data_IF_801417177721
#
_entry.id   IF_801417177721
#
_cell.length_a   1.000
_cell.length_b   1.000
_cell.length_c   1.000
_cell.angle_alpha   90.00
_cell.angle_beta   90.00
_cell.angle_gamma   90.00
#
_symmetry.space_group_name_H-M   'P 1'
#
loop_
_entity.id
_entity.type
_entity.pdbx_description
1 polymer ?
#
# COMPACT_ATOMS: atom_id res chain seq x y z
N UNK A 1 11.39 27.09 -12.37
CA UNK A 1 10.04 26.97 -12.59
C UNK A 1 9.62 28.01 -11.64
N UNK A 2 8.79 28.74 -12.25
CA UNK A 2 7.62 29.64 -11.17
C UNK A 2 6.55 29.27 -11.13
N UNK A 3 6.27 28.34 -9.98
CA UNK A 3 4.85 28.08 -9.84
C UNK A 3 3.96 29.26 -9.20
N UNK A 4 3.43 29.45 -10.25
CA UNK A 4 2.28 30.51 -9.14
C UNK A 4 1.81 29.88 -8.08
N UNK A 5 2.25 31.06 -6.77
CA UNK A 5 2.37 30.36 -6.14
C UNK A 5 0.55 30.61 -5.02
N UNK A 6 -0.11 31.21 -5.71
CA UNK A 6 -1.25 31.15 -5.52
C UNK A 6 -2.33 29.69 -5.94
N UNK A 7 -2.30 28.69 -6.85
CA UNK A 7 -3.11 27.68 -7.87
C UNK A 7 -2.00 26.64 -7.26
N UNK A 8 -0.98 26.69 -6.64
CA UNK A 8 -0.84 24.97 -6.26
C UNK A 8 -0.74 23.80 -5.23
N UNK A 9 -1.84 23.25 -5.33
CA UNK A 9 -2.34 22.35 -4.07
C UNK A 9 -1.69 22.18 -2.89
N UNK A 10 0.04 22.02 -3.16
CA UNK A 10 0.95 21.52 -2.50
C UNK A 10 1.24 22.53 -1.69
N UNK A 11 1.20 23.79 -2.00
CA UNK A 11 2.21 25.17 -1.45
C UNK A 11 1.87 24.92 0.06
N UNK A 12 1.35 25.02 0.92
CA UNK A 12 1.45 24.87 2.36
C UNK A 12 1.68 23.58 3.22
N UNK A 13 2.28 22.67 2.35
CA UNK A 13 3.01 21.88 3.07
C UNK A 13 4.71 21.43 2.60
N UNK A 14 4.76 22.15 1.53
CA UNK A 14 6.12 22.49 1.50
C UNK A 14 7.29 23.00 2.16
N UNK A 15 8.44 21.89 2.37
CA UNK A 15 8.87 22.56 3.15
C UNK A 15 9.23 23.80 3.03
N UNK A 16 9.54 24.83 3.74
CA UNK A 16 10.60 25.94 4.09
C UNK A 16 11.36 26.27 4.70
N UNK A 17 12.53 26.93 3.28
CA UNK A 17 13.77 27.35 4.10
C UNK A 17 14.17 28.40 5.45
N UNK A 18 14.68 27.87 6.51
CA UNK A 18 14.75 29.04 7.26
C UNK A 18 15.81 28.78 8.27
N UNK A 19 16.73 30.00 8.46
CA UNK A 19 17.93 30.04 9.35
C UNK A 19 17.52 30.18 10.69
N UNK A 20 17.89 29.71 11.94
CA UNK A 20 17.59 29.36 13.23
C UNK A 20 18.26 30.80 14.05
N UNK A 21 19.52 31.06 13.87
CA UNK A 21 20.20 31.92 13.75
C UNK A 21 21.08 32.11 13.40
N UNK A 22 22.18 34.03 13.25
CA UNK A 22 23.10 34.01 12.20
C UNK A 22 24.29 33.17 12.33
N UNK A 23 24.90 32.39 11.46
CA UNK A 23 25.68 31.78 11.11
C UNK A 23 25.38 30.03 11.26
N UNK A 24 24.51 30.14 11.63
CA UNK A 24 23.63 28.37 11.48
C UNK A 24 22.93 28.00 9.89
N UNK A 25 23.28 26.39 9.56
CA UNK A 25 23.03 26.22 8.20
C UNK A 25 21.76 26.57 8.48
N UNK A 26 20.99 26.42 7.21
CA UNK A 26 19.58 26.66 6.89
C UNK A 26 19.05 24.92 6.97
N UNK A 27 18.07 25.46 7.80
CA UNK A 27 16.98 24.35 8.01
C UNK A 27 16.17 24.20 7.26
N UNK A 28 15.04 23.07 6.86
CA UNK A 28 13.49 22.98 6.08
C UNK A 28 12.79 22.97 6.69
N UNK A 29 11.81 23.11 7.75
CA UNK A 29 10.84 23.18 7.94
C UNK A 29 9.32 23.04 7.77
N UNK A 30 8.58 21.82 8.27
CA UNK A 30 7.22 22.23 7.24
C UNK A 30 6.22 22.81 8.23
N UNK A 31 5.34 23.59 7.41
CA UNK A 31 4.59 25.06 8.19
C UNK A 31 3.30 24.36 8.30
N UNK A 32 3.24 22.98 7.53
CA UNK A 32 1.70 22.32 8.20
C UNK A 32 1.52 20.95 8.12
N UNK A 33 0.27 20.25 8.61
CA UNK A 33 0.34 18.26 9.02
C UNK A 33 -0.94 18.45 7.51
N UNK A 34 -0.93 17.44 6.82
CA UNK A 34 -2.37 16.75 6.81
C UNK A 34 -3.26 17.13 7.32
N UNK A 35 -3.86 17.68 8.86
CA UNK A 35 -4.80 18.20 9.23
C UNK A 35 -6.16 16.89 9.23
N UNK A 36 -6.23 15.99 8.58
CA UNK A 36 -7.19 14.69 8.85
C UNK A 36 -7.14 14.10 10.45
N UNK A 37 -8.10 14.18 11.18
CA UNK A 37 -8.35 13.06 12.74
C UNK A 37 -8.69 11.55 11.64
N UNK A 38 -8.22 10.73 12.61
CA UNK A 38 -7.80 9.51 12.60
C UNK A 38 -8.20 8.29 13.69
N UNK A 39 -9.09 7.37 13.42
CA UNK A 39 -9.58 6.75 14.53
C UNK A 39 -8.39 5.49 14.03
N UNK A 40 -7.97 4.55 14.98
CA UNK A 40 -8.28 2.43 14.54
C UNK A 40 -9.32 1.88 15.67
N UNK A 41 -10.08 0.95 14.98
CA UNK A 41 -10.11 0.26 15.56
C UNK A 41 -9.84 -1.29 14.81
N UNK A 42 -9.38 -2.15 15.81
CA UNK A 42 -9.30 -3.37 15.68
C UNK A 42 -10.74 -4.33 15.97
N UNK A 43 -11.21 -4.83 14.98
CA UNK A 43 -12.23 -5.65 14.91
C UNK A 43 -12.53 -7.28 15.33
N UNK A 44 -13.30 -7.74 15.86
CA UNK A 44 -13.57 -9.38 16.06
C UNK A 44 -14.71 -9.99 15.51
N UNK A 45 -14.46 -10.97 14.61
CA UNK A 45 -15.27 -11.97 13.82
C UNK A 45 -16.72 -11.78 13.67
N UNK A 46 -17.07 -11.52 15.56
CA UNK A 46 -18.42 -11.64 16.11
C UNK A 46 -18.76 -9.78 16.26
N UNK A 47 -17.91 -8.76 16.27
CA UNK A 47 -18.25 -7.39 15.79
C UNK A 47 -19.48 -6.70 15.39
N UNK A 48 -20.41 -6.03 15.74
CA UNK A 48 -21.48 -5.29 15.23
C UNK A 48 -21.34 -4.80 13.61
N UNK A 49 -19.80 -4.50 13.31
CA UNK A 49 -19.35 -4.00 12.06
C UNK A 49 -19.60 -5.55 11.05
N UNK A 50 -19.92 -6.87 11.37
CA UNK A 50 -19.52 -7.58 10.72
C UNK A 50 -20.54 -8.68 11.01
N UNK A 51 -21.38 -8.27 11.27
CA UNK A 51 -23.07 -8.76 11.43
C UNK A 51 -23.81 -8.74 10.07
N UNK A 52 -23.68 -9.84 9.25
CA UNK A 52 -24.54 -10.10 8.13
C UNK A 52 -23.47 -9.90 6.92
N UNK A 53 -21.95 -10.17 7.29
CA UNK A 53 -21.12 -10.46 5.70
C UNK A 53 -21.20 -11.57 6.05
N UNK A 54 -20.72 -12.23 4.70
CA UNK A 54 -20.05 -13.67 4.47
C UNK A 54 -17.95 -13.60 5.15
N UNK A 55 -17.62 -14.52 5.81
CA UNK A 55 -16.61 -15.00 6.75
C UNK A 55 -15.32 -14.14 6.02
N UNK A 56 -15.59 -14.12 4.86
CA UNK A 56 -13.95 -13.67 3.78
C UNK A 56 -13.82 -11.90 4.25
N UNK A 57 -14.99 -11.22 4.39
CA UNK A 57 -15.19 -9.86 4.39
C UNK A 57 -15.61 -9.12 5.39
N UNK A 58 -15.19 -10.12 6.71
CA UNK A 58 -15.30 -9.41 8.20
C UNK A 58 -13.74 -8.80 7.89
N UNK A 59 -14.03 -7.28 8.55
CA UNK A 59 -12.95 -6.59 8.80
C UNK A 59 -12.44 -6.78 10.02
N UNK A 60 -11.27 -6.83 10.19
CA UNK A 60 -10.45 -7.06 10.73
C UNK A 60 -9.64 -5.77 11.17
N UNK A 61 -9.31 -5.27 10.81
CA UNK A 61 -8.91 -3.57 10.76
C UNK A 61 -9.87 -2.21 10.42
N UNK A 62 -10.66 -1.74 11.25
CA UNK A 62 -11.66 0.04 10.46
C UNK A 62 -10.60 0.75 10.81
N UNK A 63 -10.68 1.58 9.67
CA UNK A 63 -9.73 3.24 9.43
C UNK A 63 -10.55 4.50 9.83
N UNK A 64 -11.04 5.32 10.61
CA UNK A 64 -11.94 6.22 10.93
C UNK A 64 -11.28 7.46 10.17
N UNK A 65 -11.47 8.09 8.96
CA UNK A 65 -10.99 9.36 8.85
C UNK A 65 -11.71 10.97 8.28
N UNK A 66 -12.08 11.21 8.93
CA UNK A 66 -12.95 12.73 9.36
C UNK A 66 -14.11 11.44 9.74
N UNK A 67 -14.55 11.20 10.08
CA UNK A 67 -15.69 10.81 10.34
C UNK A 67 -15.82 9.42 9.59
N UNK A 68 -15.25 8.92 8.41
CA UNK A 68 -16.08 8.03 7.34
C UNK A 68 -15.15 6.72 7.72
N UNK A 69 -15.57 5.83 7.77
CA UNK A 69 -15.01 4.12 8.02
C UNK A 69 -14.73 3.84 6.93
N UNK A 70 -13.66 2.99 6.94
CA UNK A 70 -12.93 2.50 5.95
C UNK A 70 -12.61 1.23 6.43
N UNK A 71 -12.84 -0.11 5.56
CA UNK A 71 -11.96 -1.34 6.01
C UNK A 71 -10.85 -1.63 5.20
N UNK A 72 -9.34 -1.54 6.73
CA UNK A 72 -8.33 -1.56 6.22
C UNK A 72 -8.21 -2.68 5.95
N UNK A 73 -8.18 -3.98 6.63
CA UNK A 73 -7.81 -4.95 6.46
C UNK A 73 -9.31 -6.24 6.48
N UNK A 74 -9.13 -7.50 5.81
CA UNK A 74 -10.23 -8.03 6.00
C UNK A 74 -9.64 -9.69 5.68
N UNK A 75 -10.57 -10.78 6.28
CA UNK A 75 -9.69 -12.03 6.72
C UNK A 75 -9.39 -12.19 4.87
N UNK A 76 -10.19 -11.91 3.80
CA UNK A 76 -9.76 -12.15 2.67
C UNK A 76 -8.51 -11.93 1.95
N UNK A 77 -7.95 -10.73 2.40
CA UNK A 77 -7.05 -9.74 2.33
C UNK A 77 -5.92 -10.93 3.14
N UNK A 78 -6.09 -11.13 4.43
CA UNK A 78 -5.31 -11.73 5.06
C UNK A 78 -5.09 -13.33 4.28
N UNK A 79 -5.75 -14.13 3.84
CA UNK A 79 -5.65 -15.10 3.29
C UNK A 79 -5.15 -15.29 1.95
N UNK A 80 -5.12 -13.95 1.14
CA UNK A 80 -4.53 -13.89 -0.02
C UNK A 80 -2.51 -13.17 0.15
N UNK A 81 -2.50 -12.90 1.64
CA UNK A 81 -1.31 -12.33 2.32
C UNK A 81 -0.26 -13.17 3.07
N UNK A 82 0.66 -14.07 1.81
CA UNK A 82 1.69 -14.96 1.89
C UNK A 82 2.73 -14.37 3.00
N UNK A 83 2.31 -14.19 4.20
CA UNK A 83 3.42 -13.46 5.22
C UNK A 83 3.88 -14.85 5.44
N UNK A 84 4.87 -14.73 5.58
CA UNK A 84 5.71 -15.80 7.14
C UNK A 84 5.22 -15.29 8.47
N UNK A 85 4.71 -16.48 8.95
CA UNK A 85 4.80 -15.93 10.64
C UNK A 85 6.09 -15.82 11.38
N UNK A 86 7.10 -15.30 10.72
CA UNK A 86 8.14 -15.26 11.40
C UNK A 86 8.49 -13.52 11.82
N UNK A 87 9.39 -12.50 12.44
CA UNK A 87 9.77 -11.35 12.40
C UNK A 87 9.83 -10.44 10.85
N UNK A 88 10.35 -11.32 9.62
CA UNK A 88 10.32 -10.81 8.52
C UNK A 88 8.89 -10.41 8.21
N UNK A 89 8.17 -11.55 8.18
CA UNK A 89 6.72 -11.31 7.95
C UNK A 89 5.61 -10.42 9.19
N UNK A 90 6.16 -10.06 10.01
CA UNK A 90 5.39 -9.31 10.65
C UNK A 90 6.38 -7.66 10.24
N UNK A 91 7.06 -7.86 9.96
CA UNK A 91 7.68 -6.02 9.51
C UNK A 91 7.11 -6.10 8.20
N UNK A 92 7.08 -7.38 7.29
CA UNK A 92 5.95 -6.94 5.85
C UNK A 92 4.54 -6.35 6.32
N UNK A 93 3.91 -6.95 7.33
CA UNK A 93 2.62 -6.86 7.49
C UNK A 93 2.78 -5.24 8.22
N UNK A 94 3.75 -4.58 8.60
CA UNK A 94 3.38 -3.64 9.40
C UNK A 94 3.79 -2.91 8.16
N UNK A 95 4.45 -2.80 7.26
CA UNK A 95 4.79 -2.20 5.23
C UNK A 95 3.12 -2.20 5.20
N UNK A 96 2.74 -3.37 5.07
CA UNK A 96 1.52 -3.07 4.28
C UNK A 96 0.38 -2.22 4.69
N UNK A 97 0.43 -2.17 6.48
CA UNK A 97 -0.27 -1.25 6.99
C UNK A 97 -0.05 0.13 7.14
N UNK A 98 1.20 0.34 6.66
CA UNK A 98 1.65 1.70 6.03
C UNK A 98 1.31 2.67 4.90
N UNK A 99 1.11 1.27 4.52
CA UNK A 99 1.02 1.50 2.90
C UNK A 99 -1.10 1.91 2.57
N UNK A 100 -1.27 0.65 3.41
CA UNK A 100 -3.02 1.29 3.01
C UNK A 100 -3.52 2.40 4.25
N UNK A 101 -3.00 2.67 5.25
CA UNK A 101 -3.25 3.81 5.77
C UNK A 101 -2.56 5.28 4.83
N UNK A 102 -1.29 5.22 4.63
CA UNK A 102 -1.44 6.78 4.17
C UNK A 102 -2.07 6.58 2.54
N UNK A 103 -2.51 5.52 1.73
CA UNK A 103 -3.64 5.66 0.54
C UNK A 103 -4.75 6.05 0.92
N UNK A 104 -5.46 5.68 2.44
CA UNK A 104 -6.69 6.00 2.98
C UNK A 104 -6.56 7.61 3.12
N UNK A 105 -5.40 8.23 3.82
CA UNK A 105 -5.30 9.61 4.29
C UNK A 105 -4.87 10.60 3.34
N UNK A 106 -4.07 10.01 2.31
CA UNK A 106 -4.04 10.72 0.62
C UNK A 106 -4.72 10.90 -0.13
N UNK A 107 -6.06 9.98 -0.15
CA UNK A 107 -7.29 10.00 -0.73
C UNK A 107 -7.97 11.01 -0.27
N UNK A 108 -8.03 10.63 1.37
CA UNK A 108 -8.87 11.72 2.00
C UNK A 108 -8.46 13.02 2.05
N UNK A 109 -7.48 13.34 2.09
CA UNK A 109 -6.97 15.10 1.72
C UNK A 109 -7.22 15.04 0.54
N UNK A 110 -6.84 14.63 -0.27
CA UNK A 110 -7.15 15.09 -1.66
C UNK A 110 -8.84 15.23 -1.92
N UNK A 111 -9.24 14.63 -1.53
CA UNK A 111 -10.91 14.91 -1.39
C UNK A 111 -11.54 15.89 -0.81
N UNK A 112 -11.01 16.02 0.84
CA UNK A 112 -11.38 17.15 1.67
C UNK A 112 -10.87 18.37 1.47
N UNK A 113 -9.33 18.77 1.19
CA UNK A 113 -8.63 19.70 1.07
C UNK A 113 -8.69 20.60 0.12
N UNK A 114 -9.53 19.86 -1.34
CA UNK A 114 -8.72 20.08 -2.69
C UNK A 114 -9.93 20.34 -3.28
N UNK A 115 -11.21 19.72 -2.50
CA UNK A 115 -12.89 19.64 -3.38
C UNK A 115 -13.07 21.06 -4.40
N UNK A 116 -12.50 21.89 -3.97
CA UNK A 116 -13.50 23.35 -4.65
C UNK A 116 -12.30 23.41 -5.77
N UNK A 117 -10.61 22.79 -6.09
CA UNK A 117 -9.90 23.03 -6.79
C UNK A 117 -9.83 22.12 -7.68
N UNK A 118 -9.62 20.47 -7.37
CA UNK A 118 -9.87 19.80 -8.25
C UNK A 118 -10.26 18.46 -7.78
N UNK A 119 -10.53 17.30 -8.41
CA UNK A 119 -11.13 16.13 -8.07
C UNK A 119 -10.05 15.17 -8.82
N UNK A 120 -10.09 14.26 -8.08
CA UNK A 120 -9.34 13.16 -8.22
C UNK A 120 -9.84 11.89 -9.72
N UNK A 121 -8.56 12.46 -10.73
CA UNK A 121 -9.14 11.46 -11.73
C UNK A 121 -8.87 10.21 -11.33
N UNK A 122 -9.57 9.71 -12.82
CA UNK A 122 -9.58 8.21 -13.02
C UNK A 122 -8.08 7.93 -13.63
N UNK A 123 -6.89 7.83 -12.83
CA UNK A 123 -6.35 6.50 -14.03
C UNK A 123 -6.82 5.27 -14.21
N UNK A 124 -7.91 4.76 -13.38
CA UNK A 124 -9.09 3.92 -13.71
C UNK A 124 -10.02 4.83 -13.89
N UNK A 125 -10.52 5.36 -15.15
CA UNK A 125 -11.76 5.48 -15.85
C UNK A 125 -13.01 4.98 -15.49
N UNK A 126 -14.27 4.94 -15.93
CA UNK A 126 -15.12 4.45 -15.78
C UNK A 126 -15.50 3.07 -16.86
N UNK A 127 -14.56 2.47 -17.76
CA UNK A 127 -13.48 1.54 -18.43
C UNK A 127 -12.64 0.45 -17.88
N UNK A 128 -12.23 1.05 -16.26
CA UNK A 128 -11.40 0.28 -15.69
C UNK A 128 -12.43 -0.90 -14.95
N UNK A 129 -12.34 -1.89 -15.57
CA UNK A 129 -13.30 -3.71 -14.84
C UNK A 129 -12.88 -3.43 -13.05
N UNK A 130 -13.75 -3.48 -12.35
CA UNK A 130 -12.91 -3.55 -10.89
C UNK A 130 -12.96 -5.18 -10.61
N UNK A 131 -13.15 -5.72 -11.22
CA UNK A 131 -12.72 -7.17 -11.79
C UNK A 131 -11.81 -7.47 -12.27
N UNK A 132 -10.68 -6.57 -13.04
CA UNK A 132 -9.82 -7.40 -13.26
C UNK A 132 -8.60 -5.86 -13.00
N UNK A 133 -8.11 -6.65 -11.83
CA UNK A 133 -7.49 -5.57 -10.82
C UNK A 133 -6.38 -6.32 -10.82
N UNK A 134 -5.68 -7.17 -11.59
CA UNK A 134 -4.56 -7.68 -11.56
C UNK A 134 -3.80 -7.71 -12.99
N UNK A 135 -1.95 -7.22 -12.93
CA UNK A 135 -1.67 -8.01 -14.38
C UNK A 135 -2.29 -6.59 -15.39
N UNK A 136 -3.00 -5.78 -14.86
CA UNK A 136 -3.37 -4.59 -16.08
C UNK A 136 -2.66 -3.29 -16.54
N UNK A 137 -2.27 -3.46 -17.80
CA UNK A 137 -1.31 -2.37 -18.05
C UNK A 137 -1.89 -1.03 -18.43
N UNK A 138 -1.33 -0.24 -17.68
CA UNK A 138 -1.70 1.10 -17.34
C UNK A 138 -1.30 1.90 -18.40
N UNK A 139 -0.03 2.14 -18.52
CA UNK A 139 0.71 3.02 -19.42
C UNK A 139 2.13 2.41 -20.08
N UNK A 140 2.00 2.23 -21.06
CA UNK A 140 3.25 1.60 -21.87
C UNK A 140 4.16 2.72 -22.93
N UNK A 141 5.13 3.09 -22.86
CA UNK A 141 6.27 4.14 -23.71
C UNK A 141 7.04 2.96 -24.53
N UNK A 142 7.71 3.49 -25.57
CA UNK A 142 8.74 2.93 -26.05
C UNK A 142 10.22 1.94 -24.47
N UNK A 143 10.14 2.84 -23.97
CA UNK A 143 10.85 2.21 -22.86
C UNK A 143 10.73 1.52 -21.61
N UNK A 144 9.41 1.83 -21.19
CA UNK A 144 8.44 1.70 -20.17
C UNK A 144 7.26 1.03 -20.53
N UNK A 145 7.04 0.23 -18.84
CA UNK A 145 5.72 -0.07 -18.82
C UNK A 145 4.96 -0.03 -17.25
N UNK A 146 4.28 0.45 -17.04
CA UNK A 146 3.15 1.08 -15.87
C UNK A 146 2.24 0.02 -15.92
N UNK A 147 2.33 -0.92 -14.72
CA UNK A 147 0.88 -2.19 -14.83
C UNK A 147 0.66 -2.30 -13.42
N UNK A 148 -0.80 -2.69 -12.91
CA UNK A 148 -1.22 -3.17 -11.88
C UNK A 148 -0.76 -4.42 -11.50
N UNK A 149 -0.17 -4.12 -10.25
CA UNK A 149 0.69 -5.97 -10.40
C UNK A 149 0.00 -6.39 -9.30
N UNK A 150 -0.36 -6.35 -8.32
CA UNK A 150 -1.41 -6.30 -7.47
C UNK A 150 -1.85 -5.07 -7.31
N UNK A 151 -3.67 -4.91 -7.67
CA UNK A 151 -3.92 -3.69 -7.24
C UNK A 151 -4.04 -2.92 -5.14
N UNK A 152 -3.81 -2.20 -5.18
CA UNK A 152 -3.78 -0.88 -5.72
C UNK A 152 -2.23 -0.33 -5.87
N UNK A 153 -1.29 -1.91 -5.86
CA UNK A 153 0.26 -1.36 -6.39
C UNK A 153 0.23 -1.26 -7.42
N UNK A 154 1.10 -0.25 -8.10
CA UNK A 154 1.17 -0.65 -9.85
C UNK A 154 3.17 -0.99 -9.32
N UNK A 155 3.21 -1.81 -10.51
CA UNK A 155 4.97 -2.05 -11.08
C UNK A 155 5.08 -1.03 -11.85
N UNK A 156 6.61 -0.55 -12.05
CA UNK A 156 6.93 0.11 -13.55
C UNK A 156 8.54 -0.67 -13.78
N UNK A 157 8.11 -1.13 -15.20
CA UNK A 157 9.09 -2.29 -15.65
C UNK A 157 9.49 -1.26 -16.49
N UNK A 158 10.58 -1.61 -17.01
CA UNK A 158 11.44 -1.17 -18.30
C UNK A 158 11.53 -2.62 -19.30
N UNK A 159 11.49 -1.90 -20.46
CA UNK A 159 11.34 -3.00 -21.71
C UNK A 159 13.07 -3.20 -22.19
N UNK A 160 13.58 -4.37 -21.87
CA UNK A 160 15.20 -4.32 -21.99
C UNK A 160 15.00 -5.63 -23.03
N UNK A 161 14.07 -6.63 -22.81
CA UNK A 161 14.08 -7.92 -23.87
C UNK A 161 15.21 -8.75 -23.03
N UNK A 162 15.13 -8.45 -21.94
CA UNK A 162 15.38 -9.32 -20.48
C UNK A 162 14.70 -9.13 -19.84
N UNK A 163 14.90 -10.55 -18.53
CA UNK A 163 13.52 -10.70 -17.29
C UNK A 163 12.46 -11.30 -18.10
N UNK A 164 11.28 -11.24 -17.32
CA UNK A 164 10.43 -12.24 -17.35
C UNK A 164 9.29 -11.73 -18.42
N UNK A 165 8.94 -12.01 -19.53
CA UNK A 165 8.28 -11.57 -20.89
C UNK A 165 9.23 -10.76 -21.32
N UNK A 166 10.66 -10.23 -21.04
CA UNK A 166 11.71 -9.57 -21.43
C UNK A 166 11.14 -7.88 -20.97
N UNK A 167 10.54 -8.17 -19.74
CA UNK A 167 10.45 -6.70 -18.94
C UNK A 167 11.50 -6.93 -17.80
N UNK A 168 12.22 -5.72 -17.50
CA UNK A 168 13.23 -6.11 -16.13
C UNK A 168 11.82 -5.02 -15.59
N UNK A 169 12.25 -5.59 -13.80
CA UNK A 169 11.46 -4.79 -13.07
C UNK A 169 12.04 -3.62 -12.45
N UNK A 170 11.73 -2.24 -12.43
CA UNK A 170 12.36 -1.09 -11.65
C UNK A 170 12.15 -1.05 -9.72
N UNK A 171 10.41 -0.46 -9.92
CA UNK A 171 9.93 -0.67 -8.68
C UNK A 171 8.85 -0.72 -8.99
N UNK A 172 7.81 -0.82 -7.35
CA UNK A 172 7.06 -0.84 -6.88
C UNK A 172 6.39 0.68 -6.37
N UNK A 173 5.32 1.22 -6.57
CA UNK A 173 4.68 2.25 -6.23
C UNK A 173 3.81 2.17 -5.14
N UNK A 174 4.05 2.35 -3.58
CA UNK A 174 2.81 2.30 -2.82
C UNK A 174 2.06 3.41 -3.09
N UNK A 175 1.96 4.12 -4.13
CA UNK A 175 0.41 4.60 -4.75
C UNK A 175 1.05 5.59 -5.35
N UNK A 176 -0.28 6.06 -6.43
CA UNK A 176 -0.37 6.32 -7.51
C UNK A 176 -1.77 6.89 -7.35
N UNK A 177 -1.84 8.29 -7.42
CA UNK A 177 -3.21 9.38 -7.50
C UNK A 177 -2.90 10.50 -8.85
N UNK A 178 -4.10 10.02 -9.43
CA UNK A 178 -4.06 10.94 -10.93
C UNK A 178 -5.30 12.02 -9.94
N UNK A 179 -4.95 13.23 -9.91
CA UNK A 179 -5.45 14.48 -9.58
C UNK A 179 -5.76 15.56 -10.69
N UNK A 180 -7.00 15.89 -10.60
CA UNK A 180 -7.15 16.99 -12.08
C UNK A 180 -7.34 18.42 -11.57
N UNK A 181 -6.63 19.41 -12.14
CA UNK A 181 -7.04 20.75 -11.22
C UNK A 181 -7.31 21.49 -12.86
N UNK A 182 -8.85 21.75 -13.09
CA UNK A 182 -8.88 22.67 -14.58
C UNK A 182 -8.77 21.58 -15.71
N UNK A 183 -7.60 22.13 -16.41
CA UNK A 183 -7.13 20.80 -17.73
C UNK A 183 -5.97 20.45 -17.35
N UNK A 184 -5.19 21.05 -15.88
CA UNK A 184 -4.24 19.49 -15.53
C UNK A 184 -3.74 18.61 -15.14
N UNK A 185 -3.17 17.62 -15.32
CA UNK A 185 -3.14 16.64 -15.07
C UNK A 185 -1.88 16.27 -13.66
N UNK A 186 -2.02 16.28 -12.53
CA UNK A 186 -0.86 16.20 -11.18
C UNK A 186 -1.00 14.18 -11.25
N UNK A 187 -0.21 13.93 -11.30
CA UNK A 187 0.35 12.63 -11.27
C UNK A 187 0.92 12.45 -9.89
N UNK A 188 0.33 12.13 -8.62
CA UNK A 188 0.85 12.37 -7.33
C UNK A 188 1.76 10.84 -6.94
N UNK A 189 3.09 10.42 -6.87
CA UNK A 189 3.31 9.21 -6.65
C UNK A 189 3.87 9.73 -4.79
N UNK A 190 3.36 8.11 -4.51
CA UNK A 190 3.29 8.42 -2.92
C UNK A 190 4.21 6.84 -2.29
N UNK A 191 5.23 7.74 -1.20
CA UNK A 191 5.68 5.99 -0.48
C UNK A 191 5.26 6.18 0.85
N UNK A 192 5.50 5.04 1.42
CA UNK A 192 5.16 5.36 3.13
C UNK A 192 6.20 3.92 3.92
N UNK A 193 6.69 5.08 5.27
CA UNK A 193 7.94 4.48 5.98
C UNK A 193 7.13 4.21 6.98
N UNK A 194 6.91 3.73 7.91
CA UNK A 194 6.87 2.90 9.32
C UNK A 194 7.95 2.89 10.00
N UNK A 195 9.29 2.81 9.39
CA UNK A 195 10.31 2.76 9.72
C UNK A 195 11.36 3.72 9.33
N UNK A 196 13.01 3.46 9.13
CA UNK A 196 13.98 4.37 9.10
C UNK A 196 13.87 4.36 7.37
N UNK A 197 13.64 5.59 6.83
CA UNK A 197 13.53 6.46 5.48
C UNK A 197 15.33 6.00 4.81
N UNK A 198 15.11 4.84 4.14
CA UNK A 198 16.20 4.29 3.53
C UNK A 198 16.54 4.57 1.77
N UNK A 199 15.73 5.46 1.42
CA UNK A 199 15.67 5.88 -0.15
C UNK A 199 16.77 6.83 -0.28
N UNK A 200 17.14 6.15 -1.75
CA UNK A 200 18.27 7.44 -2.50
C UNK A 200 17.67 8.37 -3.37
N UNK A 201 18.13 9.45 -2.88
CA UNK A 201 17.35 11.12 -3.78
C UNK A 201 17.71 10.87 -5.20
N UNK A 202 18.66 10.24 -5.37
CA UNK A 202 19.11 10.29 -6.99
C UNK A 202 19.05 9.37 -7.73
N UNK A 203 18.45 7.83 -6.80
CA UNK A 203 17.57 6.53 -7.31
C UNK A 203 16.29 6.88 -7.55
N UNK A 204 15.37 7.73 -6.67
CA UNK A 204 14.35 7.83 -6.64
C UNK A 204 13.70 8.79 -8.28
N UNK A 205 14.93 9.71 -8.05
CA UNK A 205 14.57 10.74 -9.65
C UNK A 205 14.65 9.61 -10.79
N UNK A 206 15.61 8.66 -11.19
CA UNK A 206 16.23 8.22 -11.80
C UNK A 206 15.16 6.73 -12.02
N UNK A 207 14.66 5.91 -11.17
CA UNK A 207 13.87 5.28 -11.38
C UNK A 207 12.33 5.17 -10.97
N UNK A 208 12.00 5.98 -10.72
CA UNK A 208 10.56 6.59 -10.73
C UNK A 208 9.85 7.59 -11.37
N UNK A 209 10.60 8.75 -11.27
CA UNK A 209 10.33 9.52 -11.62
C UNK A 209 10.24 10.34 -13.71
N UNK A 210 12.05 9.88 -13.98
CA UNK A 210 12.10 9.86 -15.40
C UNK A 210 11.30 9.23 -15.74
N UNK A 211 11.16 7.95 -16.03
CA UNK A 211 10.17 6.67 -16.49
C UNK A 211 8.81 7.34 -16.61
N UNK A 212 8.43 7.86 -15.28
CA UNK A 212 7.37 8.33 -15.37
C UNK A 212 7.12 9.37 -16.10
N UNK A 213 8.09 10.21 -16.44
CA UNK A 213 7.83 11.81 -17.22
C UNK A 213 7.32 10.64 -19.00
N UNK A 214 8.72 9.65 -19.16
CA UNK A 214 8.12 9.10 -20.29
C UNK A 214 7.30 8.62 -20.78
N UNK A 215 6.47 8.23 -19.44
CA UNK A 215 4.92 7.32 -19.59
C UNK A 215 3.81 8.95 -19.66
N UNK A 216 3.96 9.46 -19.30
CA UNK A 216 3.04 10.69 -19.04
C UNK A 216 3.39 12.15 -18.96
N UNK A 217 4.13 12.51 -20.43
CA UNK A 217 4.97 13.59 -20.66
C UNK A 217 3.66 15.49 -20.33
N UNK A 218 2.48 15.03 -20.78
CA UNK A 218 1.25 16.07 -20.08
C UNK A 218 1.57 16.10 -18.70
N UNK A 219 2.26 15.39 -17.62
CA UNK A 219 1.58 15.31 -16.47
C UNK A 219 2.80 16.23 -15.20
N UNK A 220 1.85 16.85 -14.54
CA UNK A 220 3.14 17.17 -13.01
C UNK A 220 2.92 16.24 -12.52
N UNK A 221 4.15 16.36 -11.59
CA UNK A 221 4.21 15.54 -10.78
C UNK A 221 4.57 15.76 -9.46
N UNK A 222 4.21 14.84 -8.53
CA UNK A 222 4.56 15.30 -7.05
C UNK A 222 4.68 13.92 -6.33
N UNK A 223 5.33 14.40 -5.39
CA UNK A 223 6.07 13.00 -4.47
C UNK A 223 5.21 13.15 -3.09
N UNK A 224 5.18 12.33 -2.44
CA UNK A 224 4.55 12.43 -0.89
C UNK A 224 5.11 11.32 -0.29
N UNK A 225 5.91 11.68 0.74
CA UNK A 225 6.30 10.18 1.69
C UNK A 225 5.44 10.25 2.93
N UNK A 226 4.95 9.64 3.35
CA UNK A 226 4.63 9.92 4.56
C UNK A 226 5.72 8.40 5.72
N UNK A 227 5.75 9.43 6.68
CA UNK A 227 6.56 8.30 7.85
C UNK A 227 6.23 8.63 9.40
N UNK A 228 6.57 7.80 9.92
CA UNK A 228 6.19 8.07 11.78
C UNK A 228 7.43 9.33 11.47
N UNK A 229 6.48 10.08 13.06
CA UNK A 229 7.19 11.00 13.23
C UNK A 229 8.85 11.46 13.47
N UNK A 230 9.33 10.55 14.36
CA UNK A 230 10.45 10.40 14.47
C UNK A 230 11.62 10.45 13.21
N UNK A 231 11.08 9.42 12.36
CA UNK A 231 12.03 9.85 10.95
C UNK A 231 11.55 10.45 10.04
N UNK A 232 11.09 11.45 10.31
CA UNK A 232 10.95 12.77 9.06
C UNK A 232 11.67 13.58 9.94
N UNK A 233 11.45 13.83 11.24
CA UNK A 233 11.61 15.01 11.97
C UNK A 233 12.39 15.19 12.89
N UNK A 234 13.39 16.79 13.20
CA UNK A 234 14.38 16.34 14.59
C UNK A 234 13.77 16.29 15.53
N UNK A 235 14.23 15.76 17.01
CA UNK A 235 13.58 16.35 17.92
C UNK A 235 14.66 17.01 18.60
N UNK A 236 15.43 17.88 17.96
CA UNK A 236 16.07 19.21 19.02
C UNK A 236 15.08 20.29 18.98
N UNK A 237 14.82 20.32 18.36
CA UNK A 237 13.49 21.68 18.06
C UNK A 237 11.64 20.63 17.67
N UNK A 238 11.20 19.88 18.48
CA UNK A 238 9.93 19.84 17.88
C UNK A 238 8.82 20.50 17.14
N UNK A 239 8.57 21.77 17.80
CA UNK A 239 7.42 22.85 17.71
C UNK A 239 7.91 22.75 15.97
N UNK A 240 9.17 23.12 15.68
CA UNK A 240 9.37 23.97 14.32
C UNK A 240 9.44 22.71 12.91
N UNK A 241 9.47 21.80 13.32
CA UNK A 241 9.23 20.13 12.27
C UNK A 241 10.51 20.41 11.08
N UNK A 242 11.81 20.72 12.03
CA UNK A 242 12.92 20.37 11.12
C UNK A 242 12.65 19.19 10.45
N UNK A 243 12.92 19.14 9.38
CA UNK A 243 13.12 17.76 8.68
C UNK A 243 14.71 16.94 8.91
N UNK A 244 15.12 15.86 9.17
CA UNK A 244 15.64 15.25 9.32
C UNK A 244 16.66 15.38 7.87
N UNK A 245 18.15 15.10 7.96
CA UNK A 245 19.02 14.89 6.88
C UNK A 245 18.65 14.03 5.60
N UNK A 246 17.81 12.76 5.28
CA UNK A 246 16.93 12.19 4.57
C UNK A 246 16.31 13.09 3.87
N UNK A 247 14.90 13.12 4.81
CA UNK A 247 13.63 13.23 3.59
C UNK A 247 14.37 14.91 3.25
N UNK A 248 15.24 15.68 3.75
CA UNK A 248 16.23 16.80 3.38
C UNK A 248 16.83 16.78 1.85
N UNK A 249 17.23 15.96 1.94
CA UNK A 249 17.95 15.44 0.51
C UNK A 249 17.32 14.99 -0.24
N UNK A 250 15.82 14.48 0.15
CA UNK A 250 14.76 13.71 -1.32
C UNK A 250 14.27 15.17 -1.33
N UNK A 251 14.01 16.22 -0.49
CA UNK A 251 13.19 17.37 -0.74
C UNK A 251 14.19 18.05 -1.71
N UNK A 252 15.54 18.16 -1.54
CA UNK A 252 16.32 19.01 -2.52
C UNK A 252 16.69 18.23 -4.05
N UNK A 253 16.75 17.09 -3.93
CA UNK A 253 16.98 16.53 -5.19
C UNK A 253 15.94 16.14 -5.94
N UNK A 254 14.57 16.24 -5.58
CA UNK A 254 13.51 16.30 -6.27
C UNK A 254 13.27 17.60 -7.09
N UNK A 255 12.90 18.44 -5.76
CA UNK A 255 12.71 19.86 -6.55
C UNK A 255 14.07 20.21 -7.35
N UNK A 256 15.47 20.21 -7.63
CA UNK A 256 16.11 20.03 -8.95
C UNK A 256 15.74 19.88 -9.94
N UNK A 257 14.69 18.77 -9.68
CA UNK A 257 14.72 18.02 -11.10
C UNK A 257 12.51 18.63 -11.72
N UNK A 258 12.49 19.96 -10.48
CA UNK A 258 11.03 20.11 -10.66
C UNK A 258 9.73 19.31 -9.95
N UNK A 259 9.85 18.58 -8.80
CA UNK A 259 9.50 17.17 -8.73
C UNK A 259 9.26 17.97 -7.08
N UNK A 260 7.90 18.63 -6.43
CA UNK A 260 7.58 19.10 -5.25
C UNK A 260 7.42 17.89 -4.19
N UNK A 261 7.65 17.92 -3.39
CA UNK A 261 7.20 16.83 -2.17
C UNK A 261 6.97 17.33 -1.01
N UNK A 262 5.87 16.42 -0.85
CA UNK A 262 5.39 16.33 0.75
C UNK A 262 5.61 15.42 1.55
N UNK A 263 5.61 16.05 3.38
CA UNK A 263 6.16 15.19 3.73
C UNK A 263 4.86 15.06 5.00
N UNK A 264 4.03 13.74 5.16
CA UNK A 264 3.08 13.81 6.26
C UNK A 264 3.59 12.54 7.42
N UNK A 265 2.96 13.33 8.41
CA UNK A 265 3.41 11.92 9.77
C UNK A 265 2.36 11.02 9.50
N UNK A 266 2.51 9.53 10.06
CA UNK A 266 1.72 8.83 10.40
C UNK A 266 0.94 9.91 11.88
N UNK A 267 -0.44 9.62 12.25
CA UNK A 267 -0.41 9.67 13.49
C UNK A 267 -0.53 8.82 14.55
N UNK A 268 -0.19 7.36 14.15
CA UNK A 268 -0.32 6.36 14.88
C UNK A 268 1.46 6.39 14.88
N UNK A 269 1.69 5.63 16.34
CA UNK A 269 2.90 5.59 16.64
C UNK A 269 3.74 4.17 15.90
N UNK A 270 4.67 3.72 16.14
CA UNK A 270 5.62 2.60 16.29
C UNK A 270 4.91 0.98 16.83
N UNK A 271 4.35 1.54 18.16
CA UNK A 271 3.61 0.61 18.58
C UNK A 271 2.68 0.29 18.35
N UNK A 272 1.69 0.95 17.96
CA UNK A 272 0.20 0.91 16.94
C UNK A 272 0.17 0.13 16.04
N UNK A 273 1.38 0.10 15.27
CA UNK A 273 1.37 -0.64 14.06
C UNK A 273 2.01 -2.25 14.34
N UNK A 274 2.61 -2.27 15.42
CA UNK A 274 2.97 -3.49 15.54
C UNK A 274 1.73 -4.08 16.69
N UNK A 275 1.23 -3.22 17.58
CA UNK A 275 -0.27 -4.02 18.08
C UNK A 275 -1.54 -4.75 16.80
N UNK A 276 -1.55 -3.51 15.74
CA UNK A 276 -2.32 -4.17 14.35
C UNK A 276 -1.53 -4.96 13.56
N UNK A 277 -0.74 -5.61 13.36
CA UNK A 277 0.20 -6.55 12.96
C UNK A 277 -0.56 -7.75 14.07
N UNK A 278 0.19 -7.91 15.04
CA UNK A 278 -0.49 -8.50 16.13
C UNK A 278 -1.70 -9.09 16.37
N UNK A 279 -2.09 -8.62 16.24
CA UNK A 279 -4.14 -8.83 15.88
C UNK A 279 -4.32 -9.21 14.59
N UNK A 280 -3.49 -9.02 13.55
CA UNK A 280 -4.28 -9.83 12.07
C UNK A 280 -3.28 -10.87 12.36
N UNK A 281 -2.36 -11.12 12.82
CA UNK A 281 -1.58 -12.75 13.74
C UNK A 281 -2.13 -13.95 14.25
N UNK A 282 -3.14 -13.11 15.13
CA UNK A 282 -3.75 -14.01 16.20
C UNK A 282 -5.42 -13.88 15.33
N UNK A 283 -5.26 -12.83 14.24
CA UNK A 283 -6.81 -13.35 13.56
C UNK A 283 -6.53 -14.50 12.24
N UNK A 284 -5.18 -14.26 11.92
CA UNK A 284 -4.84 -15.45 11.10
C UNK A 284 -5.10 -16.74 11.98
N UNK A 285 -4.30 -16.62 12.67
CA UNK A 285 -4.25 -18.10 13.65
C UNK A 285 -5.61 -18.60 14.38
N UNK A 286 -6.68 -17.43 14.35
CA UNK A 286 -7.62 -18.53 14.98
C UNK A 286 -8.72 -18.65 13.87
N UNK A 287 -8.61 -17.81 12.53
CA UNK A 287 -8.90 -18.73 11.05
C UNK A 287 -8.26 -19.91 10.41
N UNK A 288 -7.52 -19.84 10.40
CA UNK A 288 -6.81 -21.69 10.69
C UNK A 288 -6.82 -22.32 10.99
N UNK A 289 -7.17 -22.11 12.47
CA UNK A 289 -7.95 -22.78 13.54
C UNK A 289 -9.20 -23.22 13.50
N UNK A 290 -10.01 -22.84 12.13
CA UNK A 290 -11.36 -23.36 12.11
C UNK A 290 -11.00 -24.48 11.58
N UNK A 291 -11.38 -25.74 11.85
CA UNK A 291 -11.41 -26.78 11.70
C UNK A 291 -12.59 -27.22 10.55
N UNK A 292 -12.25 -27.70 9.27
CA UNK A 292 -12.78 -27.66 8.30
C UNK A 292 -13.14 -29.56 8.65
N UNK A 293 -14.57 -29.54 9.40
CA UNK A 293 -14.83 -31.46 8.91
C UNK A 293 -15.43 -31.55 7.60
N UNK A 294 -13.98 -32.42 6.94
CA UNK A 294 -14.85 -33.12 5.53
C UNK A 294 -14.83 -34.65 6.40
N UNK A 295 -16.71 -34.55 6.17
CA UNK A 295 -17.53 -36.09 5.92
C UNK A 295 -17.28 -36.85 4.42
N UNK A 296 -16.57 -38.17 4.40
CA UNK A 296 -16.35 -38.78 3.45
C UNK A 296 -15.33 -39.90 3.19
N UNK A 297 -15.52 -40.61 2.69
CA UNK A 297 -14.50 -41.93 2.92
C UNK A 297 -13.12 -41.23 2.78
N UNK A 298 -12.27 -41.41 3.49
CA UNK A 298 -10.87 -41.26 3.50
C UNK A 298 -9.82 -42.44 3.29
N UNK A 299 -8.74 -41.63 2.28
CA UNK A 299 -7.76 -42.84 1.73
C UNK A 299 -6.51 -42.44 2.52
N UNK A 300 -5.69 -42.49 3.52
CA UNK A 300 -4.69 -42.21 4.04
C UNK A 300 -3.41 -43.40 3.71
N UNK A 301 -2.46 -42.80 2.72
CA UNK A 301 -1.01 -43.51 2.58
C UNK A 301 -0.28 -43.11 3.33
N UNK A 302 0.87 -43.41 3.12
CA UNK A 302 2.39 -42.61 3.16
C UNK A 302 2.55 -40.94 2.15
N UNK A 303 2.32 -41.56 1.04
CA UNK A 303 2.66 -40.59 0.20
C UNK A 303 1.50 -39.86 0.02
N UNK A 304 0.33 -39.90 0.69
CA UNK A 304 -0.96 -39.44 -0.03
C UNK A 304 -2.24 -39.41 1.44
N UNK A 305 -2.82 -38.27 1.25
CA UNK A 305 -4.62 -38.57 1.77
C UNK A 305 -5.44 -37.67 0.83
N UNK A 306 -6.28 -38.57 0.42
CA UNK A 306 -7.50 -38.39 -0.46
C UNK A 306 -8.57 -38.20 0.42
N UNK A 307 -10.04 -37.22 0.18
CA UNK A 307 -11.04 -37.63 0.77
C UNK A 307 -11.95 -37.64 -0.26
N UNK A 308 -12.77 -38.39 0.03
CA UNK A 308 -13.86 -38.84 -1.19
C UNK A 308 -15.16 -38.22 -0.91
N UNK A 309 -16.08 -37.55 -1.41
CA UNK A 309 -17.34 -37.41 -1.37
C UNK A 309 -18.09 -38.47 -1.55
N UNK A 310 -19.41 -38.80 -0.46
CA UNK A 310 -19.87 -40.33 -0.54
C UNK A 310 -20.62 -39.88 -1.88
N UNK A 311 -19.88 -41.37 -2.69
CA UNK A 311 -20.66 -41.60 -4.09
C UNK A 311 -19.68 -41.42 -5.18
N UNK A 312 -19.07 -40.74 -4.84
CA UNK A 312 -18.01 -40.05 -5.72
C UNK A 312 -17.14 -40.85 -6.02
N UNK A 313 -16.69 -41.25 -7.49
CA UNK A 313 -15.11 -42.09 -7.41
C UNK A 313 -13.98 -41.32 -8.14
N UNK A 314 -13.89 -40.06 -7.84
CA UNK A 314 -12.81 -38.70 -7.45
C UNK A 314 -12.75 -38.33 -6.33
N UNK A 315 -11.67 -38.00 -5.73
CA UNK A 315 -10.72 -37.13 -4.73
C UNK A 315 -11.94 -35.76 -4.75
N UNK A 316 -12.27 -35.60 -3.66
CA UNK A 316 -12.57 -33.94 -3.60
C UNK A 316 -11.61 -32.75 -3.49
N UNK A 317 -10.44 -33.81 -2.54
CA UNK A 317 -9.13 -33.01 -1.88
C UNK A 317 -8.52 -34.47 -1.97
N UNK A 318 -7.08 -33.88 -2.57
CA UNK A 318 -6.16 -35.06 -2.58
C UNK A 318 -5.03 -34.05 -2.15
N UNK A 319 -4.16 -34.81 -1.11
CA UNK A 319 -2.96 -34.12 -0.88
C UNK A 319 -1.76 -34.64 -0.73
N UNK A 320 -0.69 -34.58 -1.50
CA UNK A 320 0.61 -35.49 -1.68
C UNK A 320 2.04 -35.02 -0.85
N UNK A 321 2.32 -35.87 -0.36
CA UNK A 321 3.07 -35.83 0.82
C UNK A 321 4.76 -35.45 -0.20
N UNK A 322 5.03 -34.48 0.60
CA UNK A 322 6.70 -33.74 -0.60
C UNK A 322 7.66 -34.20 0.21
N UNK A 323 8.25 -34.85 -0.57
CA UNK A 323 9.51 -35.66 -0.12
C UNK A 323 10.70 -35.53 0.47
N UNK A 324 11.19 -33.96 0.26
CA UNK A 324 12.04 -33.22 1.01
C UNK A 324 11.75 -32.57 2.02
N UNK A 325 10.51 -32.63 2.55
CA UNK A 325 10.18 -31.59 3.74
C UNK A 325 9.07 -32.94 4.40
N UNK A 326 8.79 -33.73 4.04
CA UNK A 326 7.73 -34.35 4.64
C UNK A 326 6.22 -34.11 5.11
N UNK A 327 5.76 -32.46 4.61
CA UNK A 327 4.36 -32.08 4.44
C UNK A 327 3.97 -32.68 3.23
N UNK A 328 2.14 -32.39 3.71
CA UNK A 328 1.28 -32.65 2.89
C UNK A 328 1.31 -31.43 2.37
N UNK A 329 1.16 -31.44 0.76
CA UNK A 329 0.59 -30.47 0.14
C UNK A 329 -0.22 -30.71 -0.80
N UNK A 330 -1.41 -29.50 -1.09
CA UNK A 330 -2.49 -29.52 -2.08
C UNK A 330 -2.34 -29.76 -3.54
N UNK A 331 -2.30 -30.84 -3.97
CA UNK A 331 -2.39 -31.71 -5.30
C UNK A 331 -3.53 -31.75 -6.47
N UNK A 332 -4.83 -31.93 -5.70
CA UNK A 332 -6.06 -31.68 -5.72
C UNK A 332 -7.31 -30.95 -5.11
N UNK A 333 -8.10 -30.37 -5.53
CA UNK A 333 -9.01 -29.55 -5.07
C UNK A 333 -10.46 -29.28 -6.10
N UNK A 334 -11.48 -29.97 -5.53
CA UNK A 334 -12.97 -29.83 -5.93
C UNK A 334 -13.74 -28.45 -5.56
N UNK A 335 -14.38 -27.44 -6.32
CA UNK A 335 -14.59 -26.22 -5.89
C UNK A 335 -16.04 -27.52 -5.33
N UNK A 336 -16.71 -27.68 -3.82
CA UNK A 336 -17.60 -27.42 -3.42
C UNK A 336 -18.72 -26.08 -3.46
N UNK A 337 -20.20 -26.02 -4.36
CA UNK A 337 -21.12 -25.09 -4.22
C UNK A 337 -21.00 -25.00 -2.04
N UNK A 338 -20.70 -24.35 -2.11
CA UNK A 338 -21.29 -23.59 -0.50
C UNK A 338 -22.84 -23.98 0.04
N UNK A 339 -23.03 -24.90 0.77
CA UNK A 339 -24.18 -24.99 1.30
C UNK A 339 -24.33 -24.81 2.72
N UNK A 340 -24.67 -23.55 2.74
CA UNK A 340 -25.47 -22.95 4.20
C UNK A 340 -25.64 -23.96 4.99
N UNK A 341 -25.20 -24.93 6.14
CA UNK A 341 -25.66 -25.21 7.38
C UNK A 341 -26.30 -23.88 8.37
#
# INVERSE_FOLDING_TARGET
>A
MNFSKDNYIFGPYLPIEWEPHENELPVFSLSRTHGLKVKIRLNHSSDKVNQNRDIQDHTLISYEVNERRYDLFTYKDLGHASYALDDTGVTNMIGDLAERIARRLMKRFLQVSHRKIGKLGGLFDKRFNPKMRSNFIVASSQSYVLKIGRYPNMLLLKKTGQGHWGFQHITDLDGLFDYRVGKERHLIILESKSGKIDQNPDLLYQKTFAPMRELFPEAHFSYVLFATRPYLFSSKYPEYRILKKTPERIYRSLLNHGIPSMFFHFREKERDFHEMARHLIQSYRSYHAQTFKVSGETEITPSQVRVFQKGSASPFLELTRDPVTGYFKVSKTSYLPYKNG
#
